data_IF_180455849669
#
_entry.id   IF_180455849669
#
_cell.length_a   1.000
_cell.length_b   1.000
_cell.length_c   1.000
_cell.angle_alpha   90.00
_cell.angle_beta   90.00
_cell.angle_gamma   90.00
#
_symmetry.space_group_name_H-M   'P 1'
#
loop_
_entity.id
_entity.type
_entity.pdbx_description
1 polymer ?
#
# COMPACT_ATOMS: atom_id res chain seq x y z
N UNK A 1 44.18 -45.38 -0.47
CA UNK A 1 44.23 -44.77 0.66
C UNK A 1 43.03 -43.73 1.05
N UNK A 2 41.80 -43.97 1.89
CA UNK A 2 40.62 -43.78 1.92
C UNK A 2 41.26 -42.41 3.06
N UNK A 3 41.63 -41.01 2.17
CA UNK A 3 40.61 -39.89 3.80
C UNK A 3 39.69 -39.65 3.67
N UNK A 4 40.03 -39.50 5.15
CA UNK A 4 38.57 -39.28 5.40
C UNK A 4 37.77 -37.84 5.14
N UNK A 5 36.96 -37.29 4.74
CA UNK A 5 36.14 -36.10 4.84
C UNK A 5 35.43 -35.90 6.14
N UNK A 6 35.40 -34.40 6.95
CA UNK A 6 34.56 -34.75 7.91
C UNK A 6 34.10 -32.65 7.84
N UNK A 7 32.50 -32.82 7.84
CA UNK A 7 32.31 -31.65 7.96
C UNK A 7 32.11 -31.17 9.42
N UNK A 8 32.59 -29.69 9.84
CA UNK A 8 32.39 -28.70 11.13
C UNK A 8 31.86 -27.42 10.91
N UNK A 9 30.68 -27.51 10.89
CA UNK A 9 29.78 -26.28 10.22
C UNK A 9 29.97 -26.14 8.87
N UNK A 10 30.28 -24.91 8.22
CA UNK A 10 30.36 -24.79 6.85
C UNK A 10 31.82 -25.11 6.61
N UNK A 11 32.82 -25.77 7.49
CA UNK A 11 34.07 -26.21 6.59
C UNK A 11 34.45 -27.48 6.90
N UNK A 12 35.22 -27.74 6.00
CA UNK A 12 35.28 -29.37 5.51
C UNK A 12 37.33 -29.77 5.45
N UNK A 13 37.16 -30.74 6.72
CA UNK A 13 38.69 -30.94 7.26
C UNK A 13 38.90 -32.20 6.11
N UNK A 14 39.57 -32.66 5.23
CA UNK A 14 40.66 -33.72 5.08
C UNK A 14 41.72 -34.00 5.73
N UNK A 15 41.44 -35.09 6.01
CA UNK A 15 42.85 -35.83 6.90
C UNK A 15 43.19 -36.70 6.82
N UNK A 16 44.78 -37.64 7.32
CA UNK A 16 45.36 -38.56 6.97
C UNK A 16 45.58 -39.13 5.35
N UNK A 17 45.55 -37.61 4.67
CA UNK A 17 46.04 -37.76 3.32
C UNK A 17 47.71 -38.05 3.40
N UNK A 18 48.32 -39.11 2.45
CA UNK A 18 50.19 -39.61 2.39
C UNK A 18 50.44 -39.47 0.75
N UNK A 19 49.18 -38.86 0.17
CA UNK A 19 49.66 -38.73 -1.41
C UNK A 19 48.57 -37.75 -1.91
N UNK A 20 49.23 -37.07 -3.13
CA UNK A 20 48.20 -36.01 -3.42
C UNK A 20 46.67 -36.38 -4.30
N UNK A 21 46.02 -35.57 -3.73
CA UNK A 21 44.62 -35.90 -3.67
C UNK A 21 44.08 -34.49 -4.30
N UNK A 22 43.36 -34.78 -5.80
CA UNK A 22 42.62 -34.08 -6.02
C UNK A 22 41.32 -34.01 -5.52
N UNK A 23 40.84 -32.86 -4.91
CA UNK A 23 39.68 -32.39 -4.02
C UNK A 23 38.80 -31.68 -5.53
N UNK A 24 38.17 -32.40 -5.67
CA UNK A 24 36.44 -31.50 -6.99
C UNK A 24 36.25 -31.48 -5.53
N UNK A 25 35.86 -30.28 -5.03
CA UNK A 25 34.47 -29.84 -4.69
C UNK A 25 33.20 -29.42 -6.03
N UNK A 26 32.17 -30.70 -5.82
CA UNK A 26 31.28 -30.46 -6.37
C UNK A 26 30.25 -29.68 -5.12
N UNK A 27 30.29 -28.34 -6.32
CA UNK A 27 29.29 -27.41 -5.21
C UNK A 27 28.14 -28.15 -5.25
N UNK A 28 27.58 -28.41 -4.54
CA UNK A 28 26.11 -28.83 -4.03
C UNK A 28 25.43 -27.55 -3.91
N UNK A 29 25.56 -27.09 -4.30
CA UNK A 29 24.77 -25.65 -4.01
C UNK A 29 23.72 -25.56 -2.98
N UNK A 30 23.81 -25.01 -2.17
CA UNK A 30 22.74 -24.75 -1.36
C UNK A 30 21.48 -24.43 -1.55
N UNK A 31 20.54 -25.09 -1.78
CA UNK A 31 19.18 -24.99 -2.29
C UNK A 31 18.17 -24.65 -1.96
N UNK A 32 17.23 -23.81 -1.93
CA UNK A 32 16.06 -23.03 -1.33
C UNK A 32 14.98 -23.80 -1.71
N UNK A 33 14.15 -24.20 -0.91
CA UNK A 33 12.82 -24.15 -1.59
C UNK A 33 11.78 -23.32 -1.58
N UNK A 34 11.04 -22.71 -2.62
CA UNK A 34 10.01 -21.42 -2.73
C UNK A 34 9.14 -22.17 -2.54
N UNK A 35 8.24 -21.78 -1.75
CA UNK A 35 6.62 -22.60 -2.22
C UNK A 35 5.64 -21.22 -2.45
N UNK A 36 4.73 -21.84 -3.34
CA UNK A 36 3.95 -20.98 -3.89
C UNK A 36 2.53 -21.09 -3.64
N UNK A 37 1.97 -20.66 -2.80
CA UNK A 37 0.26 -20.99 -2.35
C UNK A 37 -0.67 -20.28 -2.72
N UNK A 38 -1.25 -20.45 -4.04
CA UNK A 38 -2.03 -19.88 -4.15
C UNK A 38 -3.46 -19.61 -4.16
N UNK A 39 -3.95 -19.93 -2.35
CA UNK A 39 -4.69 -19.38 -1.49
C UNK A 39 -6.26 -19.84 -2.38
N UNK A 40 -6.39 -20.80 -3.22
CA UNK A 40 -7.50 -20.96 -4.14
C UNK A 40 -7.80 -21.97 -4.51
N UNK A 41 -7.49 -23.30 -3.28
CA UNK A 41 -7.86 -24.40 -3.40
C UNK A 41 -6.86 -25.22 -4.42
N UNK A 42 -6.23 -24.75 -4.46
CA UNK A 42 -4.88 -25.46 -5.47
C UNK A 42 -3.72 -26.02 -4.81
N UNK A 43 -3.32 -27.42 -5.06
CA UNK A 43 -2.27 -27.86 -4.48
C UNK A 43 -0.96 -26.29 -4.89
N UNK A 44 -0.32 -25.96 -3.59
CA UNK A 44 1.41 -24.76 -3.48
C UNK A 44 2.04 -26.14 -4.57
N UNK A 45 2.70 -25.02 -5.41
CA UNK A 45 3.85 -25.18 -6.15
C UNK A 45 5.41 -25.34 -5.76
N UNK A 46 5.98 -25.97 -5.91
CA UNK A 46 7.40 -25.75 -5.08
C UNK A 46 8.70 -25.59 -6.18
N UNK A 47 9.15 -24.85 -5.82
CA UNK A 47 10.05 -24.34 -6.79
C UNK A 47 11.68 -24.24 -5.91
N UNK A 48 12.52 -25.23 -6.41
CA UNK A 48 14.17 -25.01 -5.88
C UNK A 48 14.89 -23.64 -6.65
N UNK A 49 15.11 -22.81 -6.02
CA UNK A 49 16.44 -21.85 -5.90
C UNK A 49 17.87 -21.85 -5.49
N UNK A 50 18.76 -21.96 -6.14
CA UNK A 50 20.39 -21.74 -5.55
C UNK A 50 20.14 -20.65 -4.69
N UNK A 51 20.54 -20.86 -3.13
CA UNK A 51 21.28 -19.65 -2.55
C UNK A 51 21.69 -18.09 -2.92
N UNK A 52 21.33 -17.29 -2.51
CA UNK A 52 21.54 -15.85 -3.12
C UNK A 52 21.24 -15.78 -4.87
N UNK A 53 20.40 -16.65 -5.04
CA UNK A 53 19.77 -16.44 -6.70
C UNK A 53 18.10 -16.08 -6.57
N UNK A 54 17.87 -15.49 -7.71
CA UNK A 54 16.14 -15.21 -7.71
C UNK A 54 15.45 -16.09 -7.84
N UNK A 55 14.11 -16.56 -7.66
CA UNK A 55 12.90 -16.90 -7.73
C UNK A 55 12.57 -16.37 -9.28
N UNK A 56 12.10 -17.05 -10.45
CA UNK A 56 10.94 -16.47 -11.63
C UNK A 56 9.72 -16.69 -11.01
N UNK A 57 8.98 -15.36 -10.77
CA UNK A 57 7.56 -15.07 -10.92
C UNK A 57 6.50 -15.87 -12.19
N UNK A 58 5.82 -17.12 -11.15
CA UNK A 58 4.87 -17.90 -11.70
C UNK A 58 4.17 -17.13 -12.60
N UNK A 59 3.25 -17.88 -13.92
CA UNK A 59 1.78 -17.56 -13.57
C UNK A 59 1.12 -16.91 -12.61
N UNK A 60 0.60 -15.60 -12.69
CA UNK A 60 -0.80 -15.32 -11.63
C UNK A 60 -1.74 -16.13 -12.49
N UNK A 61 -1.91 -16.57 -10.52
CA UNK A 61 -3.01 -17.80 -10.50
C UNK A 61 -4.39 -17.06 -10.61
N UNK A 62 -5.39 -18.25 -10.86
CA UNK A 62 -7.16 -17.35 -11.28
C UNK A 62 -7.71 -17.90 -9.87
N UNK A 63 -8.60 -17.03 -9.33
CA UNK A 63 -9.74 -17.47 -8.54
C UNK A 63 -10.86 -16.96 -9.13
N UNK A 64 -12.12 -17.33 -8.81
CA UNK A 64 -13.35 -16.78 -9.28
C UNK A 64 -14.12 -15.92 -7.72
N UNK A 65 -14.50 -14.91 -8.79
CA UNK A 65 -14.68 -13.91 -8.24
C UNK A 65 -13.55 -12.98 -7.28
N UNK A 66 -12.25 -13.14 -7.53
CA UNK A 66 -11.13 -12.50 -6.57
C UNK A 66 -10.28 -12.23 -7.80
N UNK A 67 -9.60 -11.01 -7.44
CA UNK A 67 -8.54 -10.62 -8.34
C UNK A 67 -7.40 -10.84 -7.74
N UNK A 68 -6.11 -10.89 -8.50
CA UNK A 68 -4.76 -11.44 -7.87
C UNK A 68 -3.85 -9.79 -8.04
N UNK A 69 -3.40 -9.99 -6.39
CA UNK A 69 -2.85 -8.36 -6.29
C UNK A 69 -1.16 -9.04 -5.79
N UNK A 70 -1.02 -9.67 -6.38
CA UNK A 70 0.66 -10.56 -6.00
C UNK A 70 1.17 -11.61 -5.13
N UNK A 71 2.24 -11.49 -5.20
CA UNK A 71 2.76 -12.84 -3.50
C UNK A 71 3.34 -12.07 -2.78
N UNK A 72 2.94 -12.30 -1.49
CA UNK A 72 3.14 -11.83 -0.65
C UNK A 72 3.86 -13.02 0.48
N UNK A 73 4.70 -12.81 1.49
CA UNK A 73 5.44 -13.47 2.38
C UNK A 73 4.76 -13.66 3.77
N UNK A 74 4.61 -14.42 4.46
CA UNK A 74 3.80 -14.83 5.90
C UNK A 74 3.68 -14.06 6.90
N UNK A 75 4.43 -12.57 6.52
CA UNK A 75 4.42 -11.62 7.30
C UNK A 75 3.47 -10.66 6.86
N UNK A 76 2.88 -11.04 5.32
CA UNK A 76 2.43 -9.71 4.70
C UNK A 76 2.83 -9.00 3.93
N UNK A 77 4.35 -8.87 3.37
CA UNK A 77 4.78 -8.38 2.51
C UNK A 77 4.80 -8.75 1.35
N UNK A 78 4.56 -7.99 0.61
CA UNK A 78 4.68 -8.16 -1.06
C UNK A 78 6.21 -8.76 -1.46
N UNK A 79 6.57 -9.70 -2.06
CA UNK A 79 7.80 -10.00 -2.84
C UNK A 79 8.36 -9.36 -3.90
N UNK A 80 9.50 -8.83 -3.88
CA UNK A 80 10.05 -8.76 -4.86
C UNK A 80 10.95 -9.33 -5.32
N UNK A 81 10.91 -10.33 -6.94
CA UNK A 81 11.40 -10.96 -7.50
C UNK A 81 12.46 -10.63 -7.93
N UNK A 82 12.83 -9.33 -7.47
CA UNK A 82 14.62 -8.94 -7.71
C UNK A 82 15.65 -9.60 -6.76
N UNK A 83 14.35 -9.75 -5.40
CA UNK A 83 15.25 -10.15 -3.97
C UNK A 83 16.23 -11.51 -4.35
N UNK A 84 16.85 -11.91 -3.79
CA UNK A 84 17.60 -13.15 -3.50
C UNK A 84 17.12 -13.81 -2.15
N UNK A 85 17.73 -15.39 -2.55
CA UNK A 85 16.53 -16.32 -1.79
C UNK A 85 17.66 -17.08 -0.90
N UNK A 86 17.47 -16.55 0.57
CA UNK A 86 18.39 -17.02 1.28
C UNK A 86 18.18 -18.18 2.06
N UNK A 87 16.85 -18.54 2.29
CA UNK A 87 15.89 -19.45 3.36
C UNK A 87 14.73 -19.98 2.57
N UNK A 88 14.72 -21.15 3.05
CA UNK A 88 13.33 -21.82 2.44
C UNK A 88 11.93 -20.84 2.76
N UNK A 89 10.67 -20.62 1.66
CA UNK A 89 9.99 -19.85 2.54
C UNK A 89 8.76 -20.53 1.54
N UNK A 90 7.94 -19.66 2.04
CA UNK A 90 6.77 -20.14 1.31
C UNK A 90 6.00 -18.23 0.93
N UNK A 91 5.44 -18.31 -0.18
CA UNK A 91 4.93 -17.11 -0.75
C UNK A 91 3.28 -17.57 -0.89
N UNK A 92 2.62 -16.27 -0.35
CA UNK A 92 1.04 -16.55 -0.82
C UNK A 92 0.34 -15.87 -1.57
N UNK A 93 -0.18 -16.10 -2.56
CA UNK A 93 -1.11 -15.43 -3.16
C UNK A 93 -2.00 -14.52 -2.33
N UNK A 94 -1.92 -13.00 -2.97
CA UNK A 94 -2.86 -11.77 -2.03
C UNK A 94 -4.00 -11.79 -2.94
N UNK A 95 -5.11 -11.74 -2.50
CA UNK A 95 -6.30 -11.79 -3.38
C UNK A 95 -7.00 -10.54 -3.26
N UNK A 96 -7.94 -9.65 -3.71
CA UNK A 96 -9.10 -9.01 -3.63
C UNK A 96 -10.63 -9.44 -3.87
N UNK A 97 -11.52 -9.86 -3.61
CA UNK A 97 -12.56 -10.08 -3.33
C UNK A 97 -13.32 -9.37 -4.14
N UNK A 98 -13.49 -9.50 -5.01
CA UNK A 98 -14.60 -8.76 -6.32
C UNK A 98 -15.95 -8.86 -5.85
N UNK A 99 -16.33 -9.25 -5.33
CA UNK A 99 -17.60 -9.46 -4.78
C UNK A 99 -18.17 -7.95 -3.92
N UNK A 100 -17.16 -7.16 -3.37
CA UNK A 100 -17.22 -5.85 -3.34
C UNK A 100 -16.92 -5.20 -3.79
N UNK A 101 -17.46 -5.08 -5.12
CA UNK A 101 -17.94 -4.19 -5.74
C UNK A 101 -18.44 -2.61 -5.96
N UNK A 102 -18.30 -1.88 -5.15
CA UNK A 102 -18.47 -0.46 -4.78
C UNK A 102 -17.63 0.47 -5.77
N UNK A 103 -18.16 1.13 -6.80
CA UNK A 103 -17.88 2.02 -7.17
C UNK A 103 -17.41 3.10 -6.70
N UNK A 104 -18.35 3.37 -5.52
CA UNK A 104 -18.39 4.31 -4.23
C UNK A 104 -18.17 3.79 -2.79
N UNK A 105 -17.17 4.00 -2.21
CA UNK A 105 -17.01 4.07 -0.99
C UNK A 105 -16.96 5.12 -0.04
N UNK A 106 -17.23 5.01 1.22
CA UNK A 106 -17.33 6.30 2.49
C UNK A 106 -16.51 5.77 3.46
N UNK A 107 -15.70 6.89 3.54
CA UNK A 107 -14.68 7.06 4.76
C UNK A 107 -14.70 7.62 5.78
N UNK A 108 -15.23 7.79 6.82
CA UNK A 108 -15.30 8.69 7.85
C UNK A 108 -14.26 8.55 9.03
N UNK A 109 -13.44 9.15 9.26
CA UNK A 109 -12.21 9.06 10.43
C UNK A 109 -13.11 9.34 11.97
N UNK A 110 -13.72 9.54 11.45
CA UNK A 110 -14.58 9.98 13.10
C UNK A 110 -15.75 8.94 13.79
N UNK A 111 -16.66 8.27 12.60
CA UNK A 111 -17.23 7.57 12.94
C UNK A 111 -17.46 6.36 12.11
N UNK A 112 -16.39 6.37 11.02
CA UNK A 112 -16.29 4.61 10.75
C UNK A 112 -15.70 3.67 11.53
N UNK A 113 -15.69 3.08 11.16
CA UNK A 113 -15.76 1.38 11.55
C UNK A 113 -15.26 0.51 10.51
N UNK A 114 -13.53 -0.17 10.69
CA UNK A 114 -13.08 -0.89 9.36
C UNK A 114 -13.97 -2.66 9.34
N UNK A 115 -14.99 -2.46 10.12
CA UNK A 115 -15.97 -3.89 10.25
C UNK A 115 -16.92 -3.31 9.62
N UNK A 116 -17.21 -2.54 8.59
CA UNK A 116 -18.36 -2.04 8.48
C UNK A 116 -18.21 -2.14 6.82
N UNK A 117 -19.36 -2.09 5.55
CA UNK A 117 -19.24 -2.25 4.63
C UNK A 117 -18.99 -1.48 3.84
N UNK A 118 -18.72 -0.05 4.15
CA UNK A 118 -18.31 0.87 3.39
C UNK A 118 -19.24 1.61 2.49
N UNK A 119 -20.47 1.13 2.09
CA UNK A 119 -21.07 1.35 0.86
C UNK A 119 -22.28 2.25 1.07
N UNK A 120 -22.32 3.07 2.57
CA UNK A 120 -23.27 4.62 2.48
C UNK A 120 -22.67 5.08 3.48
N UNK A 121 -23.48 6.30 3.78
CA UNK A 121 -22.55 7.31 4.72
C UNK A 121 -23.02 6.42 5.98
N UNK A 122 -23.89 5.78 6.33
CA UNK A 122 -24.36 4.96 7.62
C UNK A 122 -23.30 3.80 8.18
N UNK A 123 -23.05 3.56 7.05
CA UNK A 123 -21.62 2.21 7.24
C UNK A 123 -20.68 2.60 6.87
N UNK A 124 -20.06 3.78 6.80
CA UNK A 124 -18.69 4.22 6.39
C UNK A 124 -17.38 3.37 7.51
N UNK A 125 -16.33 2.94 6.28
CA UNK A 125 -15.24 2.97 7.19
C UNK A 125 -14.47 3.60 7.82
N UNK A 126 -13.19 3.66 8.71
CA UNK A 126 -12.45 4.62 9.30
C UNK A 126 -11.21 4.57 8.56
N UNK A 127 -10.70 3.97 8.34
CA UNK A 127 -9.49 4.28 7.44
C UNK A 127 -9.08 4.19 5.99
N UNK A 128 -7.78 4.71 5.50
CA UNK A 128 -8.11 4.51 4.17
C UNK A 128 -7.82 3.36 3.51
N UNK A 129 -7.02 2.89 4.28
CA UNK A 129 -6.14 1.37 3.95
C UNK A 129 -7.70 0.86 3.43
N UNK A 130 -8.35 0.27 4.14
CA UNK A 130 -10.44 -0.04 4.48
C UNK A 130 -10.68 0.25 3.16
N UNK A 131 -10.93 1.59 3.23
CA UNK A 131 -11.38 2.12 1.83
C UNK A 131 -10.93 1.71 0.40
N UNK A 132 -9.55 1.95 0.52
CA UNK A 132 -8.72 1.33 -1.02
C UNK A 132 -8.89 -0.08 -0.79
N UNK A 133 -9.24 -0.95 0.41
CA UNK A 133 -8.97 -2.73 -0.40
C UNK A 133 -10.82 -3.07 -0.61
N UNK A 134 -11.90 -2.12 -0.68
CA UNK A 134 -13.18 -2.01 -1.35
C UNK A 134 -13.65 -1.78 -2.25
N UNK A 135 -12.15 -0.82 -2.84
CA UNK A 135 -12.44 -0.55 -4.73
C UNK A 135 -11.55 -1.31 -5.49
N UNK A 136 -12.88 -2.48 -6.12
CA UNK A 136 -12.07 -2.93 -7.53
C UNK A 136 -10.77 -3.00 -7.99
N UNK A 137 -10.15 -3.03 -8.87
CA UNK A 137 -9.03 -2.63 -9.60
C UNK A 137 -9.96 -2.50 -10.69
N UNK A 138 -11.06 -3.65 -10.87
CA UNK A 138 -12.09 -3.59 -12.23
C UNK A 138 -13.07 -2.34 -12.76
N UNK A 139 -13.26 -2.01 -11.18
CA UNK A 139 -13.84 -0.51 -11.34
C UNK A 139 -13.39 0.49 -12.10
N UNK A 140 -13.63 1.03 -12.86
CA UNK A 140 -13.35 2.64 -13.33
C UNK A 140 -14.60 3.68 -12.79
N UNK A 141 -13.52 4.57 -12.96
CA UNK A 141 -14.41 6.23 -11.78
C UNK A 141 -14.71 5.54 -10.58
N UNK A 142 -14.25 4.94 -10.02
CA UNK A 142 -14.18 4.76 -8.51
C UNK A 142 -14.36 5.96 -7.68
N UNK A 143 -15.20 6.30 -6.41
CA UNK A 143 -15.18 7.30 -5.69
C UNK A 143 -15.02 6.78 -4.33
N UNK A 144 -13.94 7.72 -3.23
CA UNK A 144 -13.89 7.08 -1.99
C UNK A 144 -14.92 8.79 -1.20
N UNK A 145 -15.50 8.56 -0.86
CA UNK A 145 -16.35 9.98 -0.49
C UNK A 145 -15.68 10.17 1.10
N UNK A 146 -14.85 11.18 1.38
CA UNK A 146 -14.63 11.28 2.87
C UNK A 146 -15.82 12.08 3.53
N UNK A 147 -16.26 11.43 4.20
CA UNK A 147 -18.09 12.17 5.05
C UNK A 147 -17.34 13.02 6.44
N UNK A 148 -16.09 12.87 7.02
CA UNK A 148 -16.02 13.17 7.74
C UNK A 148 -14.01 13.33 8.39
N UNK A 149 -13.58 14.47 8.62
CA UNK A 149 -11.73 14.39 8.58
C UNK A 149 -11.57 13.18 8.98
N UNK A 150 -10.52 12.71 8.48
CA UNK A 150 -9.41 11.67 8.75
C UNK A 150 -7.66 12.06 9.40
N UNK A 151 -8.15 11.78 10.19
CA UNK A 151 -6.51 12.65 11.39
C UNK A 151 -5.74 11.41 10.97
N UNK A 152 -4.45 11.68 10.34
CA UNK A 152 -3.18 10.76 10.29
C UNK A 152 -2.49 11.55 11.98
N UNK A 153 -1.99 10.34 12.46
CA UNK A 153 -1.21 10.78 13.94
C UNK A 153 0.14 9.99 14.01
N UNK A 154 0.05 8.47 13.06
CA UNK A 154 1.59 8.18 12.55
C UNK A 154 2.15 8.36 11.24
N UNK A 155 2.83 7.51 10.91
CA UNK A 155 3.58 7.13 9.24
C UNK A 155 2.98 6.44 8.68
N UNK A 156 1.63 6.52 7.45
CA UNK A 156 0.91 6.34 6.78
C UNK A 156 1.40 6.92 5.07
N UNK A 157 0.99 5.52 4.36
CA UNK A 157 0.93 5.70 2.82
C UNK A 157 -0.41 5.34 2.45
N UNK A 158 -0.84 6.51 1.47
CA UNK A 158 -1.74 6.12 0.87
C UNK A 158 -1.80 6.54 -0.33
N UNK A 159 -2.20 4.63 -1.50
CA UNK A 159 -1.89 4.81 -2.41
C UNK A 159 -2.90 3.85 -3.38
N UNK A 160 -3.39 4.39 -3.94
CA UNK A 160 -4.62 3.37 -4.77
C UNK A 160 -4.36 2.29 -5.86
N UNK A 161 -2.61 2.29 -5.84
CA UNK A 161 -1.79 0.82 -6.63
C UNK A 161 -2.62 0.70 -8.39
N UNK A 162 -2.77 2.31 -8.61
CA UNK A 162 -2.94 1.91 -9.68
C UNK A 162 -5.05 1.87 -10.16
N UNK A 163 -5.87 1.13 -9.09
CA UNK A 163 -7.08 1.68 -9.22
C UNK A 163 -7.42 2.92 -9.45
N UNK A 164 -8.53 2.86 -10.82
CA UNK A 164 -9.42 3.87 -11.22
C UNK A 164 -10.26 4.55 -10.65
N UNK A 165 -9.86 5.21 -9.50
CA UNK A 165 -10.39 5.80 -8.43
C UNK A 165 -9.91 6.98 -7.94
N UNK A 166 -10.60 7.70 -7.32
CA UNK A 166 -10.71 9.48 -6.56
C UNK A 166 -10.92 9.35 -5.16
N UNK A 167 -10.07 10.29 -4.45
CA UNK A 167 -10.51 10.30 -2.74
C UNK A 167 -10.98 12.15 -2.90
N UNK A 168 -12.72 11.54 -2.54
CA UNK A 168 -13.29 13.12 -2.93
C UNK A 168 -13.78 13.16 -0.81
N UNK A 169 -13.82 14.60 -1.37
CA UNK A 169 -14.71 15.45 -0.34
C UNK A 169 -15.96 15.36 -0.50
N UNK A 170 -17.14 14.81 0.48
CA UNK A 170 -18.11 14.56 0.22
C UNK A 170 -19.22 16.17 1.01
N UNK A 171 -20.36 16.56 0.71
CA UNK A 171 -20.94 17.67 0.80
C UNK A 171 -20.90 17.55 2.34
N UNK A 172 -21.43 16.33 3.08
CA UNK A 172 -21.56 15.83 4.79
C UNK A 172 -20.13 16.35 5.27
N UNK A 173 -18.53 16.34 4.64
CA UNK A 173 -17.86 16.96 5.54
C UNK A 173 -17.25 18.68 5.40
N UNK A 174 -18.21 19.17 6.43
CA UNK A 174 -17.74 20.20 6.90
C UNK A 174 -16.85 20.78 7.42
N UNK A 175 -15.74 19.75 8.53
CA UNK A 175 -14.16 20.18 8.61
C UNK A 175 -13.51 20.16 7.15
N UNK A 176 -12.32 20.17 8.38
CA UNK A 176 -11.00 19.19 7.24
C UNK A 176 -11.12 18.34 6.49
N UNK A 177 -10.85 18.15 5.61
CA UNK A 177 -10.99 16.48 4.58
C UNK A 177 -10.03 15.54 5.17
N UNK A 178 -8.67 16.46 5.12
CA UNK A 178 -7.58 15.58 5.79
C UNK A 178 -6.68 16.32 6.92
N UNK A 179 -6.77 15.86 7.95
CA UNK A 179 -5.68 16.23 9.18
C UNK A 179 -4.41 15.41 9.08
N UNK A 180 -3.23 15.90 8.90
CA UNK A 180 -2.14 15.14 9.22
C UNK A 180 -1.68 15.95 10.53
N UNK A 181 -1.77 15.19 12.07
CA UNK A 181 -1.51 15.88 13.04
C UNK A 181 -0.10 15.33 13.64
N UNK A 182 1.08 15.80 13.58
CA UNK A 182 1.76 14.96 14.30
C UNK A 182 2.45 14.07 13.46
N UNK A 183 1.67 13.35 12.81
CA UNK A 183 2.03 12.20 11.95
C UNK A 183 3.28 12.40 10.85
N UNK A 184 2.80 11.79 10.18
CA UNK A 184 3.75 11.92 8.44
C UNK A 184 2.70 10.66 7.04
N UNK A 185 2.18 11.94 6.09
CA UNK A 185 1.63 11.35 5.47
C UNK A 185 2.20 11.38 4.10
N UNK A 186 2.31 10.07 3.11
CA UNK A 186 2.67 10.28 1.66
C UNK A 186 1.88 9.76 0.98
N UNK A 187 1.20 10.68 -0.16
CA UNK A 187 0.35 10.60 -1.40
C UNK A 187 1.16 10.16 -2.33
N UNK A 188 0.85 9.01 -3.31
CA UNK A 188 1.27 8.33 -3.91
C UNK A 188 0.27 7.76 -5.06
N UNK A 189 0.59 8.19 -6.32
CA UNK A 189 -0.45 7.44 -7.29
C UNK A 189 -2.09 7.83 -7.33
N UNK A 190 -2.12 8.86 -6.53
CA UNK A 190 -3.68 9.17 -6.22
C UNK A 190 -4.55 10.39 -6.58
N UNK A 191 -5.63 10.86 -6.36
CA UNK A 191 -6.19 11.87 -6.64
C UNK A 191 -6.84 12.42 -5.57
N UNK A 192 -6.58 13.71 -4.90
CA UNK A 192 -7.63 14.31 -4.11
C UNK A 192 -8.19 15.01 -4.46
N UNK A 193 -9.36 15.18 -5.00
CA UNK A 193 -10.57 15.82 -5.43
C UNK A 193 -11.65 16.52 -4.24
N UNK A 194 -11.02 18.13 -3.26
CA UNK A 194 -11.64 18.99 -2.58
C UNK A 194 -13.22 19.30 -3.16
N UNK A 195 -13.74 18.69 -4.28
CA UNK A 195 -15.18 18.77 -4.52
C UNK A 195 -15.91 20.39 -4.20
N UNK A 196 -14.92 21.60 -4.54
CA UNK A 196 -15.12 23.12 -4.84
C UNK A 196 -16.27 23.56 -5.49
N UNK A 197 -16.74 23.02 -5.76
CA UNK A 197 -18.40 22.99 -6.56
C UNK A 197 -19.46 22.91 -5.10
N UNK A 198 -19.17 22.09 -4.40
CA UNK A 198 -19.88 22.56 -3.20
C UNK A 198 -19.78 23.19 -2.26
N UNK A 199 -18.61 23.42 -2.18
CA UNK A 199 -18.15 24.63 -0.87
C UNK A 199 -17.77 26.00 -1.20
N UNK A 200 -17.37 26.32 -2.44
CA UNK A 200 -17.70 27.94 -3.19
C UNK A 200 -18.53 28.81 -2.71
N UNK A 201 -19.83 27.94 -2.85
CA UNK A 201 -21.14 28.94 -2.34
C UNK A 201 -21.53 29.30 -0.81
N UNK A 202 -20.76 28.94 0.14
CA UNK A 202 -21.07 28.70 1.33
C UNK A 202 -20.45 30.18 1.69
N UNK A 203 -21.03 30.65 2.86
CA UNK A 203 -21.08 31.73 3.14
C UNK A 203 -20.03 31.95 4.18
N UNK A 204 -19.33 33.11 4.68
CA UNK A 204 -18.66 33.73 5.20
C UNK A 204 -18.76 32.99 6.51
N UNK A 205 -19.57 32.58 7.03
CA UNK A 205 -19.79 31.85 8.41
C UNK A 205 -19.93 30.76 8.65
N UNK A 206 -19.86 29.81 7.53
CA UNK A 206 -19.00 28.03 7.40
C UNK A 206 -17.87 28.08 8.30
N UNK A 207 -17.55 27.39 8.79
CA UNK A 207 -15.83 26.98 9.98
C UNK A 207 -15.39 26.91 8.81
N UNK A 208 -13.96 27.87 9.08
CA UNK A 208 -12.66 27.72 7.77
C UNK A 208 -12.26 25.85 7.56
N UNK A 209 -12.61 25.42 7.21
CA UNK A 209 -11.71 24.36 7.08
C UNK A 209 -11.36 23.58 5.79
N UNK A 210 -10.05 23.58 5.50
CA UNK A 210 -9.32 23.08 4.67
C UNK A 210 -9.76 21.90 3.79
N UNK A 211 -9.02 21.53 2.66
CA UNK A 211 -9.28 19.99 1.96
C UNK A 211 -7.72 19.60 3.15
N UNK A 212 -6.86 20.33 3.12
CA UNK A 212 -5.68 19.34 3.58
C UNK A 212 -5.04 20.11 4.66
N UNK A 213 -5.15 19.36 6.32
CA UNK A 213 -4.29 20.74 6.98
C UNK A 213 -3.06 19.56 7.43
N UNK A 214 -2.25 20.34 7.87
CA UNK A 214 -0.72 19.75 8.51
C UNK A 214 -0.71 20.74 9.87
N UNK A 215 -0.46 20.33 10.83
CA UNK A 215 -0.57 20.63 12.45
C UNK A 215 0.85 20.20 12.95
N UNK A 216 1.58 20.67 13.83
CA UNK A 216 2.15 19.60 15.09
C UNK A 216 3.17 19.17 14.62
N UNK A 217 4.10 19.97 13.97
CA UNK A 217 5.20 19.45 13.52
C UNK A 217 5.21 17.80 12.12
N UNK A 218 4.09 18.25 11.31
CA UNK A 218 3.93 17.39 10.54
C UNK A 218 4.41 17.06 9.36
N UNK A 219 4.48 15.88 8.70
CA UNK A 219 5.28 16.20 7.16
C UNK A 219 4.25 15.38 6.26
N UNK A 220 3.69 16.02 5.77
CA UNK A 220 3.24 15.37 3.90
C UNK A 220 4.28 15.29 2.67
N UNK A 221 3.98 14.42 1.86
CA UNK A 221 4.83 14.22 0.88
C UNK A 221 4.16 13.85 -0.16
N UNK A 222 4.24 14.28 -1.53
CA UNK A 222 3.43 13.95 -2.48
C UNK A 222 4.64 12.95 -3.60
N UNK A 223 4.22 12.13 -4.38
CA UNK A 223 4.39 11.53 -5.08
C UNK A 223 3.94 10.97 -5.89
N UNK A 224 3.59 11.56 -7.28
CA UNK A 224 2.33 11.44 -8.14
C UNK A 224 0.96 11.47 -7.63
N UNK A 225 1.33 12.78 -7.19
CA UNK A 225 -0.56 12.97 -6.38
C UNK A 225 -1.01 13.45 -7.05
N UNK A 226 -2.36 14.31 -6.96
CA UNK A 226 -2.99 15.01 -7.63
C UNK A 226 -3.61 15.67 -6.64
N UNK A 227 -3.88 17.13 -6.12
CA UNK A 227 -4.99 17.71 -5.61
C UNK A 227 -5.28 18.36 -6.56
N UNK A 228 -6.55 18.33 -5.89
CA UNK A 228 -7.38 19.18 -7.88
C UNK A 228 -8.75 19.89 -6.92
N UNK A 229 -9.39 20.70 -7.15
CA UNK A 229 -10.94 21.12 -7.16
C UNK A 229 -10.66 21.55 -5.79
N UNK A 230 -9.90 22.05 -4.92
CA UNK A 230 -10.24 21.91 -3.38
C UNK A 230 -11.05 23.22 -3.33
N UNK A 231 -11.55 23.90 -2.04
CA UNK A 231 -11.82 25.24 -1.67
C UNK A 231 -11.56 24.90 0.11
N UNK A 232 -11.33 26.31 0.46
CA UNK A 232 -10.51 26.49 1.71
C UNK A 232 -10.66 27.51 2.26
N UNK A 233 -10.73 28.24 3.53
CA UNK A 233 -10.75 29.36 4.14
C UNK A 233 -9.67 30.17 3.91
N UNK A 234 -8.45 29.57 4.47
CA UNK A 234 -7.30 30.31 4.82
C UNK A 234 -6.01 29.38 3.39
N UNK A 235 -6.52 28.21 3.16
CA UNK A 235 -5.93 27.55 1.96
C UNK A 235 -6.14 26.47 0.68
N UNK A 236 -6.98 27.13 -0.40
CA UNK A 236 -7.20 25.79 -1.08
C UNK A 236 -7.29 24.70 -0.93
N UNK A 237 -5.90 24.36 -1.62
CA UNK A 237 -5.39 22.55 -1.14
C UNK A 237 -5.29 22.45 0.27
N UNK A 238 -4.04 23.29 0.36
CA UNK A 238 -3.35 22.97 1.78
C UNK A 238 -3.31 24.13 2.84
N UNK A 239 -3.34 23.94 4.29
CA UNK A 239 -2.89 24.84 5.31
C UNK A 239 -2.01 24.45 5.98
N UNK A 240 -0.87 24.93 6.15
CA UNK A 240 0.27 24.39 6.52
C UNK A 240 0.52 25.26 7.70
N UNK A 241 0.77 24.56 8.84
CA UNK A 241 0.68 24.69 10.34
C UNK A 241 2.05 24.16 10.86
N UNK A 242 3.45 25.07 11.10
CA UNK A 242 4.52 24.02 11.69
C UNK A 242 4.67 23.18 11.53
N UNK A 243 4.62 23.02 10.25
CA UNK A 243 4.54 21.69 9.22
C UNK A 243 5.07 21.42 7.83
N UNK A 244 5.49 20.34 7.44
CA UNK A 244 6.43 20.39 6.36
C UNK A 244 5.33 19.67 5.02
N UNK A 245 5.52 20.35 3.85
CA UNK A 245 4.89 19.92 2.74
C UNK A 245 6.01 19.61 1.39
N UNK A 246 6.23 18.55 1.24
CA UNK A 246 6.93 18.06 0.48
C UNK A 246 6.35 17.84 -1.18
N UNK A 247 6.76 18.21 -2.01
CA UNK A 247 6.77 18.27 -3.07
C UNK A 247 7.55 17.73 -4.19
N UNK A 248 7.19 16.09 -4.23
CA UNK A 248 8.24 15.68 -5.50
C UNK A 248 8.11 15.25 -6.87
N UNK A 249 6.35 14.70 -6.80
CA UNK A 249 5.83 14.98 -8.42
C UNK A 249 4.27 15.04 -8.08
N UNK A 250 4.35 15.80 -9.36
CA UNK A 250 2.48 15.25 -8.84
C UNK A 250 1.53 16.65 -9.77
N UNK A 251 0.60 17.26 -9.13
CA UNK A 251 0.07 18.38 -9.73
C UNK A 251 -0.91 18.78 -8.27
N UNK A 252 -0.84 20.16 -8.26
CA UNK A 252 -1.82 21.21 -7.73
C UNK A 252 -2.72 22.16 -8.26
N UNK A 253 -3.79 21.96 -8.46
CA UNK A 253 -4.36 22.72 -9.64
C UNK A 253 -5.42 23.08 -9.21
N UNK A 254 -6.39 23.82 -10.28
CA UNK A 254 -7.53 23.83 -9.38
C UNK A 254 -8.27 24.45 -8.48
N UNK A 255 -7.17 25.14 -7.37
CA UNK A 255 -7.59 25.21 -6.03
C UNK A 255 -7.69 26.84 -5.65
N UNK A 256 -8.88 27.02 -5.04
CA UNK A 256 -9.20 28.56 -4.82
C UNK A 256 -9.09 28.56 -3.15
N UNK A 257 -9.02 29.65 -2.89
CA UNK A 257 -8.95 29.92 -1.21
C UNK A 257 -10.26 31.29 -1.42
N UNK A 258 -11.25 31.30 -0.04
CA UNK A 258 -11.94 32.20 0.10
C UNK A 258 -11.06 33.90 0.58
N UNK A 259 -9.60 33.68 1.45
CA UNK A 259 -8.88 34.91 1.74
C UNK A 259 -7.49 34.91 0.72
#
# INVERSE_FOLDING_TARGET
>A
TSGRLASHGSNYILAGLTEDVTVTLSDGLIQHTVTFNAVNGTTPVQVKVQHGSTVEKPADPVKTDDTFLGWHTASGAEWDFATPVTNNMTLFAYWLNDTYVGATVYLDGVKGSDSNDGLSEETPVRTFAAAAALISPKVTDGVIWVTHTVTVLDEQTWDLKGRDCIVKRAPSCTGNMIAVDGGSLTLSNITIDGNAEVFSGLSASAPASNTIYLLNYATMTMNNAVVTNCFGAQGGAFYVEDSTLVLNSGKISSNTSKF
#
